data_IF_192815991085
#
_entry.id   IF_192815991085
#
_cell.length_a   1.000
_cell.length_b   1.000
_cell.length_c   1.000
_cell.angle_alpha   90.00
_cell.angle_beta   90.00
_cell.angle_gamma   90.00
#
_symmetry.space_group_name_H-M   'P 1'
#
loop_
_entity.id
_entity.type
_entity.pdbx_description
1 polymer ?
#
# COMPACT_ATOMS: atom_id res chain seq x y z
N UNK A 1 -7.12 46.18 -29.06
CA UNK A 1 -5.64 46.29 -29.17
C UNK A 1 -6.41 44.93 -30.23
N UNK A 2 -5.68 45.15 -31.53
CA UNK A 2 -5.75 44.40 -32.98
C UNK A 2 -4.39 43.76 -32.80
N UNK A 3 -4.67 42.16 -32.62
CA UNK A 3 -3.32 40.89 -32.22
C UNK A 3 -3.37 40.62 -33.78
N UNK A 4 -2.44 40.93 -34.45
CA UNK A 4 -2.26 40.08 -35.92
C UNK A 4 -1.37 38.89 -36.18
N UNK A 5 -1.43 38.28 -36.76
CA UNK A 5 -0.61 37.04 -37.08
C UNK A 5 -0.98 35.73 -35.87
N UNK A 6 -2.55 35.80 -35.14
CA UNK A 6 -2.35 34.90 -34.62
C UNK A 6 -4.03 33.69 -34.61
N UNK A 7 -3.68 32.42 -34.32
CA UNK A 7 -4.59 32.04 -34.44
C UNK A 7 -5.15 31.24 -33.41
N UNK A 8 -5.24 32.22 -32.30
CA UNK A 8 -6.49 32.24 -30.98
C UNK A 8 -7.16 33.37 -31.10
N UNK A 9 -6.75 34.19 -32.23
CA UNK A 9 -7.62 35.90 -32.19
C UNK A 9 -8.42 35.68 -32.96
N UNK A 10 -9.72 36.72 -33.25
CA UNK A 10 -10.29 37.47 -34.71
C UNK A 10 -9.70 38.93 -35.29
N UNK A 11 -9.61 38.86 -36.14
CA UNK A 11 -8.96 40.12 -36.90
C UNK A 11 -9.60 41.66 -36.27
N UNK A 12 -10.46 41.23 -35.58
CA UNK A 12 -10.99 42.96 -34.15
C UNK A 12 -9.91 42.07 -33.46
N UNK A 13 -9.17 41.27 -33.21
CA UNK A 13 -8.22 41.24 -31.72
C UNK A 13 -9.60 40.45 -30.85
N UNK A 14 -10.66 40.29 -30.84
CA UNK A 14 -11.71 39.26 -29.81
C UNK A 14 -11.20 37.80 -29.97
N UNK A 15 -10.68 36.93 -28.86
CA UNK A 15 -10.19 35.29 -28.53
C UNK A 15 -11.27 34.87 -28.81
N UNK A 16 -11.04 34.01 -30.02
CA UNK A 16 -11.96 32.82 -30.49
C UNK A 16 -12.57 31.83 -29.33
N UNK A 17 -13.23 31.30 -29.81
CA UNK A 17 -13.90 29.98 -28.43
C UNK A 17 -13.12 29.10 -29.26
N UNK A 18 -12.56 28.41 -28.59
CA UNK A 18 -12.34 26.87 -29.17
C UNK A 18 -12.79 25.42 -28.22
N UNK A 19 -13.50 24.79 -28.96
CA UNK A 19 -14.20 23.67 -28.59
C UNK A 19 -12.90 22.46 -28.44
N UNK A 20 -12.37 22.26 -27.58
CA UNK A 20 -11.72 21.16 -27.52
C UNK A 20 -12.58 19.46 -27.16
N UNK A 21 -12.39 18.72 -27.85
CA UNK A 21 -12.64 17.50 -27.52
C UNK A 21 -11.94 16.67 -26.77
N UNK A 22 -12.15 16.13 -25.61
CA UNK A 22 -11.27 15.38 -24.57
C UNK A 22 -11.07 13.93 -25.40
N UNK A 23 -10.21 13.53 -25.18
CA UNK A 23 -9.69 12.01 -25.93
C UNK A 23 -10.35 10.96 -25.13
N UNK A 24 -10.72 9.95 -25.63
CA UNK A 24 -11.35 9.21 -24.71
C UNK A 24 -10.30 8.54 -23.89
N UNK A 25 -10.14 7.72 -22.75
CA UNK A 25 -9.18 6.62 -21.67
C UNK A 25 -8.96 5.87 -22.89
N UNK A 26 -7.88 5.20 -23.06
CA UNK A 26 -8.11 3.43 -24.10
C UNK A 26 -8.23 2.39 -22.59
N UNK A 27 -9.20 1.44 -22.72
CA UNK A 27 -9.08 0.87 -21.72
C UNK A 27 -7.86 0.37 -21.71
N UNK A 28 -7.59 -0.65 -20.00
CA UNK A 28 -6.99 -1.21 -19.52
C UNK A 28 -6.60 -3.06 -19.99
N UNK A 29 -5.28 -2.50 -20.87
CA UNK A 29 -4.94 -3.60 -21.29
C UNK A 29 -3.97 -4.67 -20.82
N UNK A 30 -3.96 -6.00 -19.73
CA UNK A 30 -3.20 -6.11 -18.85
C UNK A 30 -1.51 -6.80 -19.72
N UNK A 31 -1.00 -6.58 -18.85
CA UNK A 31 0.73 -6.70 -19.73
C UNK A 31 1.00 -8.12 -19.19
N UNK A 32 1.49 -8.98 -21.02
CA UNK A 32 1.90 -10.08 -20.87
C UNK A 32 3.05 -9.93 -20.75
N UNK A 33 3.87 -10.76 -19.52
CA UNK A 33 5.26 -10.80 -19.86
C UNK A 33 6.01 -11.52 -20.53
N UNK A 34 6.61 -11.46 -21.08
CA UNK A 34 7.84 -12.21 -21.95
C UNK A 34 8.31 -13.67 -21.34
N UNK A 35 9.04 -14.34 -21.74
CA UNK A 35 9.72 -15.39 -20.92
C UNK A 35 10.74 -14.88 -20.53
N UNK A 36 11.40 -14.35 -21.39
CA UNK A 36 12.94 -13.58 -21.30
C UNK A 36 12.72 -12.17 -20.58
N UNK A 37 11.75 -11.85 -19.47
CA UNK A 37 11.89 -10.63 -18.87
C UNK A 37 11.90 -10.67 -17.72
N UNK A 38 12.68 -9.76 -17.31
CA UNK A 38 13.36 -9.68 -15.77
C UNK A 38 12.64 -9.77 -14.34
N UNK A 39 11.23 -9.20 -15.02
CA UNK A 39 9.80 -9.41 -14.33
C UNK A 39 9.03 -11.17 -14.05
N UNK A 40 10.00 -12.27 -14.61
CA UNK A 40 9.45 -13.58 -14.94
C UNK A 40 10.30 -14.05 -13.88
N UNK A 41 9.27 -14.59 -12.89
CA UNK A 41 10.45 -15.03 -11.71
C UNK A 41 11.09 -16.60 -11.79
N UNK A 42 12.22 -16.43 -11.90
CA UNK A 42 12.68 -17.72 -12.26
C UNK A 42 11.94 -19.27 -12.04
N UNK A 43 11.96 -19.98 -12.88
CA UNK A 43 11.60 -21.65 -12.27
C UNK A 43 12.10 -21.97 -10.85
N UNK A 44 13.77 -21.74 -11.04
CA UNK A 44 14.72 -22.07 -10.31
C UNK A 44 14.22 -22.06 -8.99
N UNK A 45 13.70 -21.12 -8.72
CA UNK A 45 12.96 -19.98 -6.94
C UNK A 45 11.82 -20.72 -6.74
N UNK A 46 10.78 -21.37 -7.67
CA UNK A 46 9.58 -22.48 -8.11
C UNK A 46 10.39 -23.79 -7.13
N UNK A 47 11.33 -24.08 -7.13
CA UNK A 47 11.75 -25.58 -6.97
C UNK A 47 12.78 -25.87 -5.86
N UNK A 48 13.68 -24.41 -5.69
CA UNK A 48 14.61 -24.56 -4.20
C UNK A 48 13.75 -23.31 -3.39
N UNK A 49 13.51 -24.19 -2.33
CA UNK A 49 12.49 -23.79 -0.87
C UNK A 49 14.05 -23.04 -0.65
N UNK A 50 13.65 -21.89 0.07
CA UNK A 50 14.85 -21.22 0.86
C UNK A 50 14.98 -21.61 2.67
N UNK A 51 16.16 -21.84 3.03
CA UNK A 51 16.40 -22.34 4.44
C UNK A 51 15.89 -21.73 4.86
N UNK A 52 15.19 -23.00 6.19
CA UNK A 52 13.94 -22.94 7.29
C UNK A 52 14.90 -21.16 8.24
N UNK A 53 13.99 -20.54 8.37
CA UNK A 53 14.37 -19.57 9.08
C UNK A 53 15.15 -19.80 10.63
N UNK A 54 16.31 -20.00 11.06
CA UNK A 54 17.05 -20.52 12.47
C UNK A 54 17.41 -19.73 13.04
N UNK A 55 16.10 -18.96 14.12
CA UNK A 55 16.43 -18.13 14.99
C UNK A 55 17.67 -18.51 15.35
N UNK A 56 18.61 -17.51 16.15
CA UNK A 56 19.95 -16.63 16.92
C UNK A 56 19.61 -17.98 18.17
N UNK A 57 20.79 -18.70 18.73
CA UNK A 57 20.53 -19.43 20.30
C UNK A 57 20.08 -18.60 21.50
N UNK A 58 20.63 -17.06 21.47
CA UNK A 58 19.97 -16.56 22.17
C UNK A 58 18.43 -16.00 22.08
N UNK A 59 17.60 -15.69 20.80
CA UNK A 59 16.61 -16.11 21.13
C UNK A 59 15.87 -17.45 21.55
N UNK A 60 16.11 -18.20 21.66
CA UNK A 60 15.35 -19.83 21.86
C UNK A 60 15.75 -19.83 23.33
N UNK A 61 16.49 -19.32 23.50
CA UNK A 61 16.55 -19.46 25.20
C UNK A 61 16.19 -18.43 26.26
N UNK A 62 14.63 -17.76 25.92
CA UNK A 62 13.70 -17.25 26.98
C UNK A 62 13.27 -18.03 27.90
N UNK A 63 13.68 -17.97 28.97
CA UNK A 63 13.78 -18.96 30.08
C UNK A 63 12.27 -18.73 30.61
N UNK A 64 11.47 -17.36 30.55
CA UNK A 64 10.59 -17.31 31.30
C UNK A 64 9.15 -17.07 29.96
N UNK A 65 9.49 -17.67 28.90
CA UNK A 65 9.27 -17.67 27.60
C UNK A 65 7.14 -17.92 27.52
N UNK A 66 7.24 -19.39 28.19
CA UNK A 66 5.67 -19.96 28.65
C UNK A 66 5.48 -19.01 29.70
N UNK A 67 5.95 -18.43 31.23
CA UNK A 67 5.62 -17.33 32.06
C UNK A 67 4.93 -16.12 31.32
N UNK A 68 5.40 -15.51 30.32
CA UNK A 68 5.55 -14.56 29.55
C UNK A 68 4.19 -14.58 28.82
N UNK A 69 4.36 -15.46 27.96
CA UNK A 69 2.88 -16.51 27.01
C UNK A 69 1.60 -16.27 27.77
N UNK A 70 2.20 -17.06 28.97
CA UNK A 70 0.36 -17.15 29.93
C UNK A 70 -0.07 -15.73 29.90
N UNK A 71 0.67 -14.46 30.78
CA UNK A 71 0.27 -13.55 31.03
C UNK A 71 -0.26 -12.71 29.88
N UNK A 72 0.72 -12.88 29.12
CA UNK A 72 -0.19 -12.14 27.70
C UNK A 72 -1.31 -12.45 27.19
N UNK A 73 -1.76 -13.69 27.23
CA UNK A 73 -2.95 -14.76 27.11
C UNK A 73 -4.02 -13.47 27.54
N UNK A 74 -3.96 -12.93 28.36
CA UNK A 74 -4.87 -11.80 29.87
C UNK A 74 -5.39 -10.44 29.05
N UNK A 75 -4.35 -9.93 28.11
CA UNK A 75 -4.43 -8.62 27.55
C UNK A 75 -4.93 -9.17 25.71
N UNK A 76 -5.00 -8.02 25.04
CA UNK A 76 -5.38 -7.63 23.58
C UNK A 76 -4.81 -6.38 23.52
N UNK A 77 -4.14 -6.37 22.23
CA UNK A 77 -4.12 -5.30 21.74
C UNK A 77 -5.29 -4.41 20.91
N UNK A 78 -5.45 -2.68 21.82
CA UNK A 78 -6.55 -2.36 21.51
C UNK A 78 -6.13 -1.03 20.38
N UNK A 79 -6.92 -0.71 19.40
CA UNK A 79 -6.54 0.41 18.90
C UNK A 79 -7.38 2.05 19.31
N UNK A 80 -7.15 3.27 19.88
CA UNK A 80 -7.90 3.49 21.14
C UNK A 80 -8.46 4.52 20.20
N UNK A 81 -9.95 5.37 20.40
CA UNK A 81 -10.22 5.97 19.43
C UNK A 81 -9.44 7.52 19.66
N UNK A 82 -9.15 7.85 18.33
CA UNK A 82 -8.57 9.16 18.31
C UNK A 82 -7.00 9.34 18.94
N UNK A 83 -6.27 8.19 19.12
CA UNK A 83 -4.79 8.15 19.20
C UNK A 83 -4.30 7.10 18.62
N UNK A 84 -3.31 7.66 18.09
CA UNK A 84 -2.24 7.08 16.79
C UNK A 84 -1.26 5.87 17.27
N UNK A 85 -1.44 5.66 18.40
CA UNK A 85 -0.88 4.46 18.93
C UNK A 85 -1.61 3.22 19.79
N UNK A 86 -0.71 2.01 19.41
CA UNK A 86 -1.48 0.77 20.15
C UNK A 86 -1.46 0.91 21.51
N UNK A 87 -2.54 0.53 21.84
CA UNK A 87 -2.43 0.40 23.37
C UNK A 87 -3.13 -0.92 24.35
N UNK A 88 -2.36 -1.67 25.55
CA UNK A 88 -2.49 -2.74 26.39
C UNK A 88 -3.87 -2.77 26.88
N UNK A 89 -5.02 -3.63 26.77
CA UNK A 89 -5.83 -3.48 27.51
C UNK A 89 -6.51 -4.68 27.99
N UNK A 90 -6.43 -5.28 29.18
CA UNK A 90 -7.75 -6.78 30.00
C UNK A 90 -8.47 -7.14 28.61
N UNK A 91 -8.65 -8.16 28.56
CA UNK A 91 -9.30 -8.34 27.60
C UNK A 91 -11.42 -8.49 28.40
N UNK A 92 -11.65 -8.13 29.32
CA UNK A 92 -12.84 -7.88 30.25
C UNK A 92 -13.03 -6.26 29.26
N UNK A 93 -12.18 -5.63 28.98
CA UNK A 93 -12.66 -4.09 28.37
C UNK A 93 -12.47 -4.32 27.20
N UNK A 94 -12.53 -4.93 26.43
CA UNK A 94 -12.16 -5.21 24.87
C UNK A 94 -14.30 -4.97 24.53
N UNK A 95 -15.04 -5.20 25.12
CA UNK A 95 -16.24 -4.34 24.11
C UNK A 95 -16.97 -2.62 24.34
N UNK A 96 -15.68 -2.25 25.12
CA UNK A 96 -15.43 -1.06 25.29
C UNK A 96 -14.49 0.03 24.03
N UNK A 97 -13.54 -1.03 23.48
CA UNK A 97 -13.18 -0.73 21.79
C UNK A 97 -13.78 0.04 20.86
N UNK A 98 -13.37 1.44 20.75
CA UNK A 98 -13.53 1.99 19.56
C UNK A 98 -15.84 2.50 19.69
N UNK A 99 -16.45 2.10 21.12
CA UNK A 99 -17.40 3.13 21.33
C UNK A 99 -17.28 4.22 21.76
#
# INVERSE_FOLDING_TARGET
MIIHGSMSHTTSGRRKKRVYKKRAKPPFVPMKLKPDSVFVKDPVWKNNKSAPFIPASEMQADPDREFKRDISSNYTISIPYNKGTYQVIPNDDITHIGK
#
